data_IF_088570702438
#
_entry.id   IF_088570702438
#
_cell.length_a   1.000
_cell.length_b   1.000
_cell.length_c   1.000
_cell.angle_alpha   90.00
_cell.angle_beta   90.00
_cell.angle_gamma   90.00
#
_symmetry.space_group_name_H-M   'P 1'
#
loop_
_entity.id
_entity.type
_entity.pdbx_description
1 polymer ?
#
# COMPACT_ATOMS: atom_id res chain seq x y z
N UNK A 1 37.74 -4.21 6.37
CA UNK A 1 36.66 -3.50 6.66
C UNK A 1 35.41 -4.30 6.92
N UNK A 2 35.02 -4.11 8.04
CA UNK A 2 33.32 -4.82 7.56
C UNK A 2 32.52 -3.76 6.69
N UNK A 3 32.11 -4.42 5.53
CA UNK A 3 31.07 -4.06 4.76
C UNK A 3 30.07 -3.90 5.57
N UNK A 4 29.21 -3.40 6.07
CA UNK A 4 28.02 -3.37 6.92
C UNK A 4 26.84 -3.54 5.29
N UNK A 5 26.32 -4.64 5.34
CA UNK A 5 25.06 -4.97 4.56
C UNK A 5 24.02 -4.26 5.06
N UNK A 6 23.99 -3.02 4.61
CA UNK A 6 22.21 -2.43 4.56
C UNK A 6 21.35 -3.50 4.36
N UNK A 7 20.46 -3.55 5.53
CA UNK A 7 19.40 -4.62 5.75
C UNK A 7 18.71 -4.83 4.10
N UNK A 8 18.64 -5.85 3.26
CA UNK A 8 17.42 -5.31 2.13
C UNK A 8 16.12 -5.10 2.89
N UNK A 9 15.33 -3.78 2.57
CA UNK A 9 14.56 -3.50 2.81
C UNK A 9 13.50 -4.10 2.19
N UNK A 10 12.68 -4.88 2.89
CA UNK A 10 11.85 -5.90 2.77
C UNK A 10 10.57 -4.98 1.64
N UNK A 11 10.60 -5.09 0.79
CA UNK A 11 9.61 -3.95 -0.39
C UNK A 11 8.57 -5.09 -0.41
N UNK A 12 7.65 -4.77 -0.29
CA UNK A 12 6.57 -4.95 -0.45
C UNK A 12 6.56 -5.39 -2.16
N UNK A 13 6.71 -6.11 -2.99
CA UNK A 13 6.35 -6.43 -4.58
C UNK A 13 5.15 -5.67 -5.37
N UNK A 14 4.06 -5.77 -4.44
CA UNK A 14 2.82 -5.19 -4.88
C UNK A 14 3.31 -3.99 -5.60
N UNK A 15 3.85 -2.93 -4.76
CA UNK A 15 3.91 -1.57 -4.60
C UNK A 15 5.37 -1.07 -4.48
N UNK A 16 6.30 -2.16 -5.08
CA UNK A 16 8.15 -1.47 -5.31
C UNK A 16 7.88 -0.71 -6.47
N UNK A 17 6.90 -0.78 -7.59
CA UNK A 17 7.35 -0.32 -9.14
C UNK A 17 6.95 0.92 -8.72
N UNK A 18 6.26 1.89 -7.62
CA UNK A 18 6.25 3.31 -7.30
C UNK A 18 7.97 3.87 -6.76
N UNK A 19 8.66 2.96 -6.47
CA UNK A 19 10.14 3.40 -5.80
C UNK A 19 10.56 3.59 -7.42
N UNK A 20 10.34 3.27 -8.30
CA UNK A 20 10.77 3.66 -9.65
C UNK A 20 10.91 5.48 -10.19
N UNK A 21 12.15 5.92 -10.21
CA UNK A 21 11.70 7.17 -11.07
C UNK A 21 10.98 7.49 -12.18
N UNK A 22 10.66 7.00 -13.31
CA UNK A 22 9.91 6.65 -14.36
C UNK A 22 8.11 6.96 -14.17
N UNK A 23 7.44 6.07 -12.89
CA UNK A 23 6.51 6.11 -12.49
C UNK A 23 5.45 7.51 -12.84
N UNK A 24 6.76 8.37 -12.32
CA UNK A 24 5.88 9.76 -11.83
C UNK A 24 5.54 10.78 -13.55
N UNK A 25 6.83 10.09 -14.37
CA UNK A 25 6.26 11.05 -16.00
C UNK A 25 5.03 9.78 -16.28
N UNK A 26 5.33 8.46 -16.23
CA UNK A 26 4.70 8.03 -16.98
C UNK A 26 2.84 8.54 -16.44
N UNK A 27 3.13 8.70 -15.10
CA UNK A 27 1.22 8.74 -14.55
C UNK A 27 1.10 10.36 -15.00
N UNK A 28 2.13 11.50 -15.02
CA UNK A 28 2.10 12.48 -16.13
C UNK A 28 1.34 12.44 -17.39
N UNK A 29 2.16 11.76 -17.82
CA UNK A 29 2.07 11.24 -18.82
C UNK A 29 0.14 10.81 -19.59
N UNK A 30 0.18 9.30 -18.24
CA UNK A 30 -1.89 9.25 -18.93
C UNK A 30 -2.53 10.51 -18.58
N UNK A 31 -1.74 11.30 -17.40
CA UNK A 31 -3.60 12.16 -17.33
C UNK A 31 -3.51 13.17 -18.42
N UNK A 32 -2.31 13.97 -18.77
CA UNK A 32 -2.43 14.19 -20.07
C UNK A 32 -3.13 13.40 -20.96
N UNK A 33 -2.72 12.29 -21.81
CA UNK A 33 -3.25 11.49 -22.77
C UNK A 33 -4.65 11.62 -22.74
N UNK A 34 -5.25 11.61 -21.24
CA UNK A 34 -6.78 11.69 -21.02
C UNK A 34 -7.44 12.61 -21.13
N UNK A 35 -6.62 13.53 -20.91
CA UNK A 35 -7.09 15.28 -21.26
C UNK A 35 -7.51 15.39 -22.86
N UNK A 36 -6.51 14.66 -23.84
CA UNK A 36 -6.48 14.78 -24.93
C UNK A 36 -7.63 13.93 -25.31
N UNK A 37 -7.54 12.47 -24.58
CA UNK A 37 -8.90 11.76 -25.45
C UNK A 37 -9.82 12.49 -24.97
N UNK A 38 -10.34 13.15 -23.81
CA UNK A 38 -11.62 13.38 -23.51
C UNK A 38 -11.63 14.53 -24.54
N UNK A 39 -10.97 15.22 -24.99
CA UNK A 39 -11.44 16.82 -25.47
C UNK A 39 -11.60 15.44 -26.87
N UNK A 40 -11.11 14.98 -27.21
CA UNK A 40 -11.17 14.00 -29.00
C UNK A 40 -12.27 13.53 -29.51
N UNK A 41 -12.82 12.76 -27.69
CA UNK A 41 -14.07 12.12 -27.60
C UNK A 41 -15.83 13.11 -27.56
N UNK A 42 -15.16 13.97 -26.47
CA UNK A 42 -16.27 14.96 -26.15
C UNK A 42 -16.58 15.53 -27.17
N UNK A 43 -15.64 16.32 -27.55
CA UNK A 43 -15.64 17.82 -28.77
C UNK A 43 -15.83 18.95 -28.04
N UNK A 44 -15.49 18.80 -25.93
CA UNK A 44 -16.15 19.86 -25.31
C UNK A 44 -15.07 20.90 -24.78
N UNK A 45 -15.95 21.60 -24.17
CA UNK A 45 -14.73 23.10 -23.56
C UNK A 45 -13.46 22.28 -22.54
N UNK A 46 -12.61 23.13 -23.10
CA UNK A 46 -11.17 22.93 -21.96
C UNK A 46 -11.99 22.45 -20.48
N UNK A 47 -12.30 23.56 -19.90
CA UNK A 47 -13.28 23.74 -18.16
C UNK A 47 -14.13 22.10 -18.33
N UNK A 48 -14.97 22.16 -18.98
CA UNK A 48 -15.00 20.55 -19.10
C UNK A 48 -13.97 19.38 -19.09
N UNK A 49 -13.40 19.77 -19.80
CA UNK A 49 -12.41 17.87 -19.80
C UNK A 49 -11.93 17.94 -18.88
N UNK A 50 -11.18 19.24 -18.54
CA UNK A 50 -10.39 18.80 -17.14
C UNK A 50 -10.81 18.90 -15.67
N UNK A 51 -12.68 18.94 -15.78
CA UNK A 51 -13.23 18.39 -14.92
C UNK A 51 -13.92 17.33 -14.95
N UNK A 52 -14.26 16.25 -16.69
CA UNK A 52 -14.02 14.69 -16.26
C UNK A 52 -12.73 14.29 -16.04
N UNK A 53 -11.72 15.16 -16.67
CA UNK A 53 -10.52 14.02 -16.35
C UNK A 53 -10.23 14.09 -14.61
N UNK A 54 -10.45 15.26 -14.11
CA UNK A 54 -10.24 15.06 -12.69
C UNK A 54 -11.25 14.07 -11.97
N UNK A 55 -12.51 14.53 -12.10
CA UNK A 55 -13.35 13.23 -11.66
C UNK A 55 -13.31 12.04 -11.98
N UNK A 56 -12.82 11.62 -13.05
CA UNK A 56 -12.35 10.20 -13.46
C UNK A 56 -10.88 9.89 -12.42
N UNK A 57 -10.22 11.02 -12.61
CA UNK A 57 -9.03 10.75 -11.71
C UNK A 57 -9.69 10.30 -10.11
N UNK A 58 -10.34 11.13 -9.57
CA UNK A 58 -11.21 10.47 -8.24
C UNK A 58 -11.51 9.36 -8.10
N UNK A 59 -12.39 8.92 -8.94
CA UNK A 59 -12.89 7.68 -8.82
C UNK A 59 -12.09 6.48 -8.76
N UNK A 60 -10.76 6.62 -10.00
CA UNK A 60 -10.30 5.23 -9.64
C UNK A 60 -8.86 5.84 -9.06
N UNK A 61 -8.63 6.47 -8.49
CA UNK A 61 -7.37 6.81 -7.57
C UNK A 61 -7.73 6.81 -6.43
N UNK A 62 -9.27 6.85 -5.79
CA UNK A 62 -10.33 6.42 -4.38
C UNK A 62 -10.24 4.92 -4.94
N UNK A 63 -10.67 4.21 -5.47
CA UNK A 63 -10.68 2.63 -5.43
C UNK A 63 -9.43 1.87 -5.47
N UNK A 64 -8.66 2.40 -6.55
CA UNK A 64 -7.29 1.76 -6.30
C UNK A 64 -6.58 1.69 -4.99
N UNK A 65 -6.74 2.79 -4.44
CA UNK A 65 -5.58 3.48 -3.12
C UNK A 65 -6.49 3.02 -2.20
N UNK A 66 -7.73 3.41 -2.00
CA UNK A 66 -8.35 3.53 -0.68
C UNK A 66 -9.58 2.31 -0.53
N UNK A 67 -10.00 1.95 -1.58
CA UNK A 67 -11.04 0.51 -1.12
C UNK A 67 -10.35 -0.22 -1.74
N UNK A 68 -8.79 -1.02 -2.94
CA UNK A 68 -8.83 -2.22 -3.02
C UNK A 68 -7.74 -2.41 -1.62
N UNK A 69 -7.73 -4.03 -1.27
CA UNK A 69 -6.85 -4.26 -0.44
C UNK A 69 -6.29 -5.68 -0.57
N UNK A 70 -4.85 -5.87 0.20
CA UNK A 70 -4.45 -7.19 -0.54
C UNK A 70 -3.64 -7.19 -1.58
N UNK A 71 -2.74 -8.41 -1.92
CA UNK A 71 -1.65 -8.38 -2.73
C UNK A 71 -2.26 -9.44 -3.59
N UNK A 72 -1.82 -9.74 -5.22
CA UNK A 72 -1.77 -11.19 -5.52
C UNK A 72 -0.68 -12.03 -5.35
N UNK A 73 0.32 -11.39 -4.61
CA UNK A 73 1.51 -11.85 -4.39
C UNK A 73 1.33 -12.83 -3.06
N UNK A 74 1.22 -14.67 -3.30
CA UNK A 74 1.41 -15.59 -2.36
C UNK A 74 2.73 -15.80 -0.84
N UNK A 75 3.42 -15.39 -1.81
CA UNK A 75 5.26 -15.34 -0.92
C UNK A 75 4.80 -14.29 0.19
N UNK A 76 4.19 -13.24 0.02
CA UNK A 76 3.30 -12.03 0.82
C UNK A 76 2.97 -12.79 2.61
N UNK A 77 2.94 -14.03 2.09
CA UNK A 77 1.90 -14.77 3.40
C UNK A 77 1.31 -14.00 4.06
N UNK A 78 0.17 -13.38 3.46
CA UNK A 78 -1.11 -13.06 3.57
C UNK A 78 -0.85 -11.70 4.54
N UNK A 79 0.74 -10.73 5.06
CA UNK A 79 0.74 -9.90 5.80
C UNK A 79 -0.01 -8.22 5.35
N UNK A 80 -0.37 -8.53 4.15
CA UNK A 80 -0.82 -7.13 3.66
C UNK A 80 -2.24 -7.66 2.75
N UNK A 81 -3.05 -8.48 3.42
CA UNK A 81 -4.64 -8.63 3.37
C UNK A 81 -5.58 -8.13 3.59
N UNK A 82 -5.15 -7.10 4.70
CA UNK A 82 -6.45 -6.16 5.31
C UNK A 82 -5.61 -4.87 5.31
N UNK A 83 -4.53 -4.81 4.59
CA UNK A 83 -4.37 -3.48 4.44
C UNK A 83 -4.42 -2.86 2.67
N UNK A 84 -4.84 -1.66 2.51
CA UNK A 84 -5.33 -1.56 1.12
C UNK A 84 -3.99 -0.82 0.39
N UNK A 85 -3.96 -0.84 -0.41
CA UNK A 85 -2.83 -0.27 -1.45
C UNK A 85 -2.32 1.42 -0.81
N UNK A 86 -2.54 2.29 -0.71
CA UNK A 86 -2.30 3.32 0.35
C UNK A 86 -1.53 2.78 1.73
N UNK A 87 -1.88 1.80 2.13
CA UNK A 87 -1.43 1.61 3.33
C UNK A 87 0.01 0.63 2.84
N UNK A 88 -0.01 0.09 1.98
CA UNK A 88 1.10 -0.60 1.59
C UNK A 88 2.47 0.22 1.04
N UNK A 89 1.86 1.52 -0.17
CA UNK A 89 3.15 2.05 -0.80
C UNK A 89 4.24 2.42 0.60
N UNK A 90 5.43 2.34 0.43
CA UNK A 90 6.30 2.70 1.07
C UNK A 90 6.14 1.69 2.73
N UNK A 91 5.91 1.46 2.93
CA UNK A 91 5.37 0.34 4.12
C UNK A 91 4.76 1.33 5.12
N UNK A 92 3.71 2.33 4.27
CA UNK A 92 2.79 2.96 5.31
C UNK A 92 3.58 4.10 5.67
N UNK A 93 5.01 4.21 5.56
CA UNK A 93 6.14 5.75 5.82
C UNK A 93 5.06 6.79 5.45
N UNK A 94 4.86 7.59 6.46
CA UNK A 94 3.79 8.65 5.50
C UNK A 94 4.88 10.24 5.53
N UNK A 95 4.71 11.16 4.43
CA UNK A 95 5.06 12.04 4.04
C UNK A 95 6.59 11.48 3.32
N UNK A 96 6.57 10.59 2.66
CA UNK A 96 7.19 10.23 1.61
C UNK A 96 7.34 11.05 0.34
N UNK A 97 8.25 10.31 -0.43
CA UNK A 97 8.43 11.51 -1.52
C UNK A 97 7.46 11.28 -2.49
N UNK A 98 6.95 10.06 -2.75
CA UNK A 98 5.91 9.14 -3.67
C UNK A 98 4.29 9.60 -2.95
N UNK A 99 4.48 9.91 -1.86
CA UNK A 99 3.28 10.12 -1.08
C UNK A 99 2.93 11.22 -1.28
N UNK A 100 3.69 12.67 -1.25
CA UNK A 100 3.57 13.85 -1.37
C UNK A 100 3.31 13.69 -2.77
N UNK A 101 4.13 13.38 -3.86
CA UNK A 101 3.74 13.63 -4.94
C UNK A 101 2.00 12.93 -5.51
N UNK A 102 1.32 11.91 -5.22
CA UNK A 102 0.31 11.41 -5.17
C UNK A 102 -0.52 12.03 -4.49
N UNK A 103 -0.54 12.94 -3.74
CA UNK A 103 -1.30 13.89 -3.09
C UNK A 103 -1.27 15.06 -3.58
N UNK A 104 -0.14 15.59 -4.02
CA UNK A 104 -0.19 17.07 -4.94
C UNK A 104 -0.94 16.83 -6.24
N UNK A 105 -0.84 15.96 -7.08
CA UNK A 105 -1.04 15.58 -8.17
C UNK A 105 -2.29 16.10 -8.54
N UNK A 106 -4.16 15.41 -7.38
CA UNK A 106 -4.94 15.85 -7.17
C UNK A 106 -5.70 17.41 -7.34
N UNK A 107 -4.77 18.18 -6.04
CA UNK A 107 -4.70 19.17 -6.15
C UNK A 107 -4.92 20.05 -6.93
N UNK A 108 -3.56 19.57 -7.88
CA UNK A 108 -3.41 20.67 -8.98
C UNK A 108 -4.35 20.17 -9.99
N UNK A 109 -4.83 19.00 -10.34
CA UNK A 109 -5.98 18.58 -11.24
C UNK A 109 -7.01 19.70 -10.84
N UNK A 110 -7.37 19.84 -9.17
CA UNK A 110 -8.26 20.71 -9.03
C UNK A 110 -8.50 22.19 -9.20
N UNK A 111 -7.04 22.42 -9.01
CA UNK A 111 -6.99 23.83 -9.56
C UNK A 111 -6.94 24.33 -10.92
N UNK A 112 -6.66 23.66 -11.80
CA UNK A 112 -6.60 23.25 -12.99
C UNK A 112 -8.05 23.43 -13.75
N UNK A 113 -9.02 22.42 -12.96
CA UNK A 113 -10.08 22.19 -13.51
C UNK A 113 -11.17 23.59 -12.99
N UNK A 114 -10.80 24.02 -11.66
CA UNK A 114 -11.71 24.98 -11.17
C UNK A 114 -11.26 26.50 -11.70
N UNK A 115 -10.01 26.53 -12.62
CA UNK A 115 -9.79 27.85 -12.98
C UNK A 115 -10.17 27.78 -15.02
N UNK A 116 -10.04 26.89 -15.14
CA UNK A 116 -10.60 26.62 -16.75
C UNK A 116 -12.23 26.61 -16.72
N UNK A 117 -12.93 26.54 -15.60
CA UNK A 117 -14.51 26.48 -15.76
C UNK A 117 -14.42 27.79 -15.12
N UNK A 118 -13.88 28.85 -15.13
CA UNK A 118 -14.06 30.24 -14.44
C UNK A 118 -14.83 30.22 -13.01
N UNK A 119 -14.67 29.50 -12.13
CA UNK A 119 -15.20 29.02 -11.00
C UNK A 119 -16.66 29.29 -11.22
N UNK A 120 -17.38 28.45 -12.27
CA UNK A 120 -19.18 28.71 -12.28
C UNK A 120 -19.51 27.48 -11.86
N UNK A 121 -20.57 27.77 -11.04
CA UNK A 121 -21.49 26.58 -10.18
C UNK A 121 -22.32 26.17 -11.53
N UNK A 122 -22.83 25.01 -11.33
CA UNK A 122 -22.02 23.73 -10.49
C UNK A 122 -20.91 23.14 -10.59
N UNK A 123 -19.95 23.00 -11.47
CA UNK A 123 -18.79 22.30 -11.42
C UNK A 123 -17.78 22.63 -10.36
N UNK A 124 -17.62 23.66 -10.13
CA UNK A 124 -16.81 23.70 -8.52
C UNK A 124 -17.18 23.51 -7.33
N UNK A 125 -18.84 22.76 -7.54
CA UNK A 125 -18.74 22.20 -6.40
C UNK A 125 -18.45 20.35 -6.42
N UNK A 126 -18.79 20.23 -7.74
CA UNK A 126 -18.19 19.00 -8.06
C UNK A 126 -16.73 18.59 -7.35
N UNK A 127 -15.44 19.68 -8.38
CA UNK A 127 -14.44 19.62 -8.06
C UNK A 127 -13.75 20.06 -6.85
N UNK A 128 -14.32 20.38 -5.72
CA UNK A 128 -14.56 21.02 -4.32
C UNK A 128 -14.72 19.52 -3.54
N UNK A 129 -16.09 18.82 -3.38
CA UNK A 129 -15.90 17.77 -3.34
C UNK A 129 -15.14 16.61 -3.43
N UNK A 130 -14.84 16.49 -4.79
CA UNK A 130 -13.78 15.62 -5.24
C UNK A 130 -12.63 15.73 -4.30
N UNK A 131 -11.83 16.65 -4.55
CA UNK A 131 -10.40 16.85 -3.91
C UNK A 131 -10.32 16.72 -2.69
N UNK A 132 -11.86 17.41 -1.42
CA UNK A 132 -11.27 17.18 -0.48
C UNK A 132 -11.42 15.62 0.31
N UNK A 133 -12.34 15.41 -0.35
CA UNK A 133 -12.74 13.44 -0.30
C UNK A 133 -11.20 13.13 -0.10
N UNK A 134 -10.58 12.84 -1.32
CA UNK A 134 -9.43 12.53 -1.63
C UNK A 134 -7.85 12.91 -0.71
N UNK A 135 -8.37 13.95 -0.81
CA UNK A 135 -7.07 14.80 0.16
C UNK A 135 -6.94 14.34 1.82
N UNK A 136 -8.58 14.13 2.41
CA UNK A 136 -8.82 13.70 3.77
C UNK A 136 -8.99 12.19 3.87
N UNK A 137 -8.81 11.50 2.73
CA UNK A 137 -8.76 10.10 2.90
C UNK A 137 -6.87 9.94 2.74
N UNK A 138 -6.19 10.98 2.08
CA UNK A 138 -4.62 10.62 2.13
C UNK A 138 -4.17 11.08 3.60
N UNK A 139 -4.47 12.48 4.34
CA UNK A 139 -4.31 12.67 5.73
C UNK A 139 -4.14 11.67 6.34
N UNK A 140 -2.71 11.33 7.37
CA UNK A 140 -2.84 10.56 8.17
C UNK A 140 -3.91 10.54 9.79
N UNK A 141 -4.58 11.77 9.82
CA UNK A 141 -5.55 12.09 11.15
C UNK A 141 -5.98 10.86 11.55
N UNK A 142 -6.29 10.31 11.04
CA UNK A 142 -6.74 8.34 11.59
C UNK A 142 -5.81 7.47 11.96
N UNK A 143 -4.48 7.59 12.10
CA UNK A 143 -3.41 6.90 12.13
C UNK A 143 -3.24 6.90 13.63
N UNK A 144 -3.92 6.86 14.56
CA UNK A 144 -3.92 5.99 16.28
C UNK A 144 -3.55 5.18 16.13
N UNK A 145 -3.63 3.88 15.03
CA UNK A 145 -3.57 2.72 14.87
C UNK A 145 -2.35 2.20 14.03
N UNK A 146 -1.84 3.35 13.53
CA UNK A 146 -0.46 2.72 12.98
C UNK A 146 0.51 3.27 13.35
N UNK A 147 0.80 3.64 14.50
CA UNK A 147 1.84 3.52 15.45
C UNK A 147 2.25 2.05 16.37
N UNK A 148 1.73 0.94 15.65
CA UNK A 148 1.94 -0.44 16.39
C UNK A 148 2.21 -1.25 15.02
N UNK A 149 2.86 -0.87 13.91
CA UNK A 149 2.70 -1.30 12.17
C UNK A 149 4.03 -1.16 12.14
N UNK A 150 5.27 -0.89 13.31
CA UNK A 150 6.27 -0.32 13.07
C UNK A 150 6.96 -1.56 13.30
N UNK A 151 5.95 -2.94 13.53
CA UNK A 151 6.10 -4.45 13.85
C UNK A 151 5.47 -4.93 12.55
N UNK A 152 5.24 -5.30 11.51
CA UNK A 152 5.21 -6.06 10.09
C UNK A 152 6.64 -6.78 10.93
N UNK A 153 6.06 -8.36 11.06
CA UNK A 153 8.08 -9.23 11.36
C UNK A 153 7.48 -8.99 9.47
N UNK A 154 8.92 -8.76 9.04
CA UNK A 154 9.30 -9.35 8.02
C UNK A 154 9.95 -10.73 8.42
N UNK A 155 9.36 -11.65 7.70
CA UNK A 155 9.83 -13.11 7.76
C UNK A 155 11.20 -13.20 7.06
N UNK A 156 12.13 -13.39 7.98
CA UNK A 156 13.22 -13.22 7.41
C UNK A 156 14.22 -12.48 8.50
N UNK A 157 13.90 -12.08 9.60
CA UNK A 157 14.89 -11.13 10.55
C UNK A 157 15.17 -12.43 11.90
N UNK A 158 14.56 -13.83 12.00
CA UNK A 158 15.54 -14.44 12.99
C UNK A 158 16.18 -15.91 11.88
N UNK A 159 16.85 -15.45 10.88
CA UNK A 159 17.73 -15.97 10.82
C UNK A 159 18.52 -15.93 11.66
N UNK A 160 19.11 -16.59 12.73
CA UNK A 160 19.93 -16.72 13.50
C UNK A 160 21.45 -17.07 13.18
N UNK A 161 22.07 -16.62 12.77
CA UNK A 161 23.41 -16.63 12.28
C UNK A 161 24.00 -17.53 14.08
N UNK A 162 23.55 -18.69 12.96
CA UNK A 162 24.30 -20.18 14.28
C UNK A 162 25.81 -19.36 14.57
N UNK A 163 25.84 -19.23 16.05
CA UNK A 163 27.49 -18.98 16.11
C UNK A 163 28.09 -20.57 16.11
N UNK A 164 28.33 -20.53 15.08
CA UNK A 164 29.82 -22.65 15.04
C UNK A 164 30.64 -22.46 15.96
N UNK A 165 30.78 -21.42 17.11
CA UNK A 165 31.39 -21.86 18.09
C UNK A 165 31.98 -23.16 19.00
N UNK A 166 30.86 -23.90 18.82
CA UNK A 166 30.81 -24.87 19.75
C UNK A 166 30.53 -26.54 19.33
N UNK A 167 30.91 -26.93 18.19
CA UNK A 167 30.96 -28.16 17.88
C UNK A 167 32.62 -28.78 17.25
N UNK A 168 33.20 -28.70 18.54
CA UNK A 168 34.41 -29.68 18.71
C UNK A 168 34.05 -30.63 19.48
N UNK A 169 34.42 -31.82 19.54
CA UNK A 169 34.40 -33.25 20.14
C UNK A 169 32.93 -33.77 20.14
N UNK A 170 32.52 -34.45 19.57
CA UNK A 170 32.13 -36.00 19.72
C UNK A 170 31.97 -37.32 18.85
N UNK A 171 32.46 -38.53 18.86
CA UNK A 171 32.48 -39.46 17.61
C UNK A 171 31.70 -39.83 17.48
N UNK A 172 31.14 -40.87 16.30
CA UNK A 172 30.97 -42.15 16.08
C UNK A 172 29.61 -42.32 15.14
N UNK A 173 29.46 -42.95 14.18
CA UNK A 173 28.56 -43.71 13.95
C UNK A 173 27.36 -43.28 12.96
N UNK A 174 27.84 -44.03 11.52
CA UNK A 174 26.72 -44.37 10.59
C UNK A 174 25.37 -43.54 10.13
N UNK A 175 25.47 -43.68 8.93
CA UNK A 175 24.57 -43.97 7.42
C UNK A 175 23.07 -43.42 7.94
N UNK A 176 22.68 -42.40 7.01
CA UNK A 176 21.32 -42.53 6.40
C UNK A 176 20.81 -41.65 5.40
N UNK A 177 19.92 -41.96 4.88
CA UNK A 177 19.50 -41.44 3.19
C UNK A 177 18.55 -40.01 3.68
N UNK A 178 19.07 -39.23 3.00
CA UNK A 178 18.34 -37.87 3.39
C UNK A 178 17.07 -37.53 2.31
N UNK A 179 16.30 -37.05 3.36
CA UNK A 179 15.16 -36.27 2.62
C UNK A 179 15.19 -34.98 4.27
N UNK A 180 15.73 -34.34 3.37
CA UNK A 180 15.49 -32.76 4.04
C UNK A 180 14.05 -32.05 3.61
N UNK A 181 13.11 -32.49 5.06
CA UNK A 181 12.05 -32.15 4.75
C UNK A 181 11.90 -30.23 4.96
N UNK A 182 12.42 -29.65 3.70
CA UNK A 182 12.06 -27.91 4.22
C UNK A 182 10.69 -27.58 5.16
N UNK A 183 10.47 -27.55 6.65
CA UNK A 183 9.68 -27.25 7.18
C UNK A 183 9.56 -25.80 7.29
N UNK A 184 8.55 -25.37 6.01
CA UNK A 184 8.30 -23.36 6.19
C UNK A 184 7.65 -23.45 6.94
N UNK A 185 7.96 -22.62 8.31
CA UNK A 185 7.12 -22.14 9.46
C UNK A 185 5.36 -21.80 9.30
N UNK A 186 4.92 -21.91 9.28
CA UNK A 186 3.26 -21.19 9.45
C UNK A 186 3.25 -20.49 10.07
N UNK A 187 2.62 -18.89 9.43
CA UNK A 187 2.76 -17.80 10.69
C UNK A 187 1.36 -18.77 11.08
N UNK A 188 1.44 -18.18 12.53
CA UNK A 188 -0.30 -18.51 13.26
C UNK A 188 -0.98 -17.52 12.97
N UNK A 189 -2.13 -18.44 12.50
CA UNK A 189 -3.71 -17.24 12.12
C UNK A 189 -3.94 -16.52 13.45
N UNK A 190 -4.48 -15.14 13.17
CA UNK A 190 -5.06 -14.66 14.48
C UNK A 190 -6.41 -15.11 14.45
N UNK A 191 -5.97 -15.48 15.76
CA UNK A 191 -7.51 -16.06 16.50
C UNK A 191 -8.59 -14.76 16.01
N UNK A 192 -10.04 -15.72 15.69
CA UNK A 192 -11.46 -14.97 15.68
C UNK A 192 -11.57 -14.79 16.69
N UNK A 193 -12.23 -13.56 17.21
CA UNK A 193 -12.42 -13.34 18.88
C UNK A 193 -14.06 -14.30 18.70
N UNK A 194 -13.78 -14.99 19.61
CA UNK A 194 -15.27 -16.12 20.14
C UNK A 194 -15.82 -14.92 20.97
N UNK A 195 -17.09 -14.51 20.98
CA UNK A 195 -17.86 -13.64 21.40
C UNK A 195 -18.51 -14.53 22.67
N UNK A 196 -18.05 -14.01 23.81
CA UNK A 196 -18.51 -15.11 24.84
C UNK A 196 -19.83 -15.02 25.44
N UNK A 197 -20.45 -15.81 25.33
CA UNK A 197 -21.92 -15.85 26.57
C UNK A 197 -21.78 -16.80 27.67
N UNK A 198 -21.23 -16.00 29.37
CA UNK A 198 -21.45 -16.96 30.34
C UNK A 198 -23.03 -16.67 31.30
N UNK A 199 -23.21 -17.44 32.14
CA UNK A 199 -23.94 -18.23 32.99
C UNK A 199 -25.02 -19.01 32.16
N UNK A 200 -25.40 -20.28 33.31
CA UNK A 200 -24.65 -20.55 34.87
C UNK A 200 -25.25 -21.67 35.04
N UNK A 201 -24.43 -22.53 35.83
CA UNK A 201 -24.68 -23.96 36.60
C UNK A 201 -25.37 -22.96 37.54
N UNK A 202 -25.64 -24.18 38.85
CA UNK A 202 -26.04 -25.31 39.09
C UNK A 202 -26.96 -25.96 39.27
N UNK A 203 -26.54 -27.36 39.36
CA UNK A 203 -27.14 -28.65 40.48
C UNK A 203 -28.71 -28.53 40.55
N UNK A 204 -29.29 -30.13 40.29
CA UNK A 204 -29.38 -31.18 40.82
C UNK A 204 -30.07 -32.37 40.01
#
# INVERSE_FOLDING_TARGET
>A
MYVKAEPATDVNRNTEWFTYPGVWTTYMLIVFMSLLLVLSIFGCSAGMAWTIVHLCHFAVTYHFFHWKKGTPFADDQGIYNGLTWWEQIENGKQLTRNRKFLTVVPVVLYLMASHTTDYQNPMLFFNTLAVFVLVVAKFPHMHKRQRLGSHIPCPGKDVQVADNSSLGKTQGARAGIGVLLMAVPKCPARLSHKSGTNNADPLS
#
